data_IF_523145585535
#
_entry.id   IF_523145585535
#
_cell.length_a   1.000
_cell.length_b   1.000
_cell.length_c   1.000
_cell.angle_alpha   90.00
_cell.angle_beta   90.00
_cell.angle_gamma   90.00
#
_symmetry.space_group_name_H-M   'P 1'
#
loop_
_entity.id
_entity.type
_entity.pdbx_description
1 polymer ?
#
# COMPACT_ATOMS: atom_id res chain seq x y z
N UNK A 1 -1.00 -13.99 12.09
CA UNK A 1 -1.74 -13.72 10.86
C UNK A 1 -1.44 -14.77 9.51
N UNK A 2 -2.63 -15.44 9.11
CA UNK A 2 -2.28 -16.73 8.14
C UNK A 2 -1.91 -15.70 6.63
N UNK A 3 -0.98 -16.72 5.77
CA UNK A 3 -0.78 -16.39 4.25
C UNK A 3 -2.23 -15.72 3.56
N UNK A 4 -3.08 -16.55 3.79
CA UNK A 4 -4.73 -16.17 2.69
C UNK A 4 -4.61 -14.89 3.21
N UNK A 5 -4.42 -14.52 4.53
CA UNK A 5 -5.03 -12.98 5.24
C UNK A 5 -4.04 -12.01 4.95
N UNK A 6 -2.99 -12.08 4.62
CA UNK A 6 -1.61 -11.36 4.64
C UNK A 6 -1.98 -11.35 3.06
N UNK A 7 -2.67 -12.35 2.10
CA UNK A 7 -2.53 -11.76 0.86
C UNK A 7 -3.53 -10.68 0.44
N UNK A 8 -4.60 -11.12 1.15
CA UNK A 8 -5.86 -10.24 1.44
C UNK A 8 -6.08 -9.04 1.94
N UNK A 9 -4.93 -8.41 2.74
CA UNK A 9 -4.83 -7.24 3.39
C UNK A 9 -3.89 -6.82 2.10
N UNK A 10 -2.99 -7.32 1.58
CA UNK A 10 -2.14 -6.83 0.19
C UNK A 10 -3.01 -6.19 -0.68
N UNK A 11 -3.65 -6.60 -0.85
CA UNK A 11 -4.96 -6.89 -2.14
C UNK A 11 -5.50 -5.31 -1.75
N UNK A 12 -6.02 -5.23 -0.52
CA UNK A 12 -6.95 -4.14 0.10
C UNK A 12 -5.86 -3.09 -0.10
N UNK A 13 -5.18 -2.99 0.44
CA UNK A 13 -4.03 -2.14 0.46
C UNK A 13 -3.30 -1.56 -0.41
N UNK A 14 -3.28 -2.23 -1.83
CA UNK A 14 -2.92 -2.60 -3.08
C UNK A 14 -4.24 -1.53 -3.86
N UNK A 15 -4.94 -1.54 -3.95
CA UNK A 15 -6.77 -1.06 -4.28
C UNK A 15 -6.51 0.26 -4.01
N UNK A 16 -6.13 0.62 -2.63
CA UNK A 16 -5.91 1.90 -1.92
C UNK A 16 -5.05 2.56 -2.29
N UNK A 17 -3.48 2.50 -2.70
CA UNK A 17 -2.58 3.14 -3.49
C UNK A 17 -3.05 3.30 -4.87
N UNK A 18 -3.41 2.47 -5.51
CA UNK A 18 -3.93 2.84 -6.41
C UNK A 18 -4.99 3.98 -6.90
N UNK A 19 -6.10 3.89 -5.95
CA UNK A 19 -7.04 5.06 -5.46
C UNK A 19 -6.17 6.35 -5.13
N UNK A 20 -4.94 5.97 -4.58
CA UNK A 20 -4.60 7.87 -4.04
C UNK A 20 -4.13 8.51 -5.10
N UNK A 21 -3.35 7.15 -6.26
CA UNK A 21 -2.27 7.39 -7.14
C UNK A 21 -3.66 8.39 -8.09
N UNK A 22 -4.61 7.81 -8.29
CA UNK A 22 -5.58 8.02 -9.17
C UNK A 22 -5.88 9.44 -9.12
N UNK A 23 -6.39 9.88 -8.02
CA UNK A 23 -6.75 11.14 -7.33
C UNK A 23 -5.49 12.04 -7.28
N UNK A 24 -4.58 11.98 -7.26
CA UNK A 24 -2.98 12.74 -7.12
C UNK A 24 -3.05 12.73 -8.69
N UNK A 25 -3.45 12.43 -9.44
CA UNK A 25 -3.13 12.73 -10.75
C UNK A 25 -4.32 13.53 -11.17
N UNK A 26 -5.13 13.23 -10.82
CA UNK A 26 -6.86 13.84 -11.47
C UNK A 26 -6.47 15.33 -10.91
N UNK A 27 -6.34 15.47 -9.44
CA UNK A 27 -6.15 16.61 -9.20
C UNK A 27 -4.42 17.52 -8.97
N UNK A 28 -4.00 16.95 -10.26
CA UNK A 28 -2.95 17.15 -10.55
C UNK A 28 -2.32 18.53 -10.88
N UNK A 29 -2.97 20.01 -10.09
CA UNK A 29 -2.73 21.06 -9.91
C UNK A 29 -1.85 21.82 -8.82
N UNK A 30 -1.22 20.96 -8.02
CA UNK A 30 -0.60 21.74 -7.12
C UNK A 30 -1.06 21.88 -5.81
N UNK A 31 -2.23 21.54 -5.28
CA UNK A 31 -2.21 21.50 -3.75
C UNK A 31 -2.48 20.38 -2.91
N UNK A 32 -1.02 19.59 -3.12
CA UNK A 32 -0.96 18.48 -2.53
C UNK A 32 -1.15 18.69 -0.69
N UNK A 33 -2.24 18.64 0.10
CA UNK A 33 -2.02 18.27 1.56
C UNK A 33 -1.23 17.28 2.19
N UNK A 34 -0.02 17.83 2.71
CA UNK A 34 1.12 17.26 3.41
C UNK A 34 0.29 15.70 4.04
N UNK A 35 -0.90 16.01 4.80
CA UNK A 35 -1.70 14.33 5.27
C UNK A 35 -1.98 13.46 4.49
N UNK A 36 -2.25 13.98 2.91
CA UNK A 36 -2.31 12.90 1.90
C UNK A 36 -1.27 12.42 1.20
N UNK A 37 0.31 12.97 1.08
CA UNK A 37 1.55 12.32 0.68
C UNK A 37 1.38 11.46 1.82
N UNK A 38 1.34 12.34 3.30
CA UNK A 38 1.99 11.09 3.86
C UNK A 38 0.91 9.57 4.01
N UNK A 39 -0.03 9.68 3.90
CA UNK A 39 -1.16 9.02 3.77
C UNK A 39 -0.86 7.98 2.55
N UNK A 40 -0.36 8.32 1.38
CA UNK A 40 0.17 7.43 0.62
C UNK A 40 1.45 7.15 0.52
N UNK A 41 2.68 7.54 1.30
CA UNK A 41 3.82 7.49 2.23
C UNK A 41 3.23 6.02 2.63
N UNK A 42 2.76 6.00 4.05
CA UNK A 42 2.21 5.01 4.95
C UNK A 42 1.67 4.22 4.24
N UNK A 43 0.72 4.04 3.05
CA UNK A 43 0.62 3.09 2.66
C UNK A 43 1.26 2.03 1.69
N UNK A 44 2.35 2.84 1.36
CA UNK A 44 2.96 2.32 -0.01
C UNK A 44 4.27 1.33 1.41
N UNK A 45 4.37 2.22 2.46
CA UNK A 45 5.72 1.38 3.70
C UNK A 45 4.69 0.01 3.82
N UNK A 46 3.39 0.62 4.44
CA UNK A 46 2.95 -1.40 4.33
C UNK A 46 2.26 -2.20 3.61
N UNK A 47 2.14 -1.46 2.42
CA UNK A 47 2.62 -2.91 0.89
C UNK A 47 3.98 -3.61 1.49
N UNK A 48 5.17 -2.54 1.54
CA UNK A 48 6.53 -3.18 1.22
C UNK A 48 6.78 -4.14 2.49
N UNK A 49 6.07 -3.51 3.90
CA UNK A 49 6.11 -4.81 4.37
C UNK A 49 5.28 -6.05 4.64
N UNK A 50 4.32 -5.82 4.34
CA UNK A 50 3.28 -7.33 4.05
C UNK A 50 4.23 -7.84 3.06
N UNK A 51 4.18 -7.14 2.04
CA UNK A 51 5.08 -8.21 0.96
C UNK A 51 6.12 -8.96 1.20
N UNK A 52 7.06 -8.20 1.97
CA UNK A 52 8.54 -9.15 2.87
C UNK A 52 8.05 -9.64 3.48
N UNK A 53 7.38 -9.84 4.61
CA UNK A 53 6.31 -11.27 5.11
C UNK A 53 6.05 -12.40 4.28
N UNK A 54 5.69 -11.84 3.51
CA UNK A 54 5.03 -12.68 2.86
C UNK A 54 5.95 -13.26 2.36
N UNK A 55 7.11 -12.60 1.12
CA UNK A 55 8.66 -13.68 0.96
C UNK A 55 8.89 -14.45 2.02
N UNK A 56 9.20 -13.87 3.38
CA UNK A 56 9.90 -14.72 4.61
C UNK A 56 8.83 -16.28 4.61
N UNK A 57 7.77 -15.58 4.30
CA UNK A 57 6.62 -17.15 4.57
C UNK A 57 7.00 -18.06 4.13
N UNK A 58 7.09 -17.89 2.62
CA UNK A 58 7.13 -18.51 1.40
C UNK A 58 8.53 -18.92 1.45
N UNK A 59 9.11 -18.71 1.91
CA UNK A 59 10.98 -18.52 0.89
C UNK A 59 11.93 -19.34 3.17
N UNK A 60 10.75 -19.28 3.76
CA UNK A 60 11.32 -19.55 5.42
C UNK A 60 11.34 -20.86 5.56
N UNK A 61 10.51 -22.05 4.82
CA UNK A 61 10.16 -22.83 4.87
C UNK A 61 11.73 -24.16 5.20
#
# INVERSE_FOLDING_TARGET
MTTIEMMALRSVLTLRRGALLDRLATDGSGTIEPGFLRLLADTHAAIAAVDAELIEMEGGA
#
